data_IF_712202560768
#
_entry.id   IF_712202560768
#
_cell.length_a   1.000
_cell.length_b   1.000
_cell.length_c   1.000
_cell.angle_alpha   90.00
_cell.angle_beta   90.00
_cell.angle_gamma   90.00
#
_symmetry.space_group_name_H-M   'P 1'
#
loop_
_entity.id
_entity.type
_entity.pdbx_description
1 polymer ?
#
# COMPACT_ATOMS: atom_id res chain seq x y z
N UNK A 1 20.68 -7.78 16.94
CA UNK A 1 19.62 -8.32 16.46
C UNK A 1 18.93 -7.90 14.91
N UNK A 2 18.91 -8.65 14.20
CA UNK A 2 19.07 -8.45 12.80
C UNK A 2 17.82 -7.49 12.52
N UNK A 3 17.57 -7.45 11.70
CA UNK A 3 16.82 -6.29 10.79
C UNK A 3 16.36 -7.34 10.08
N UNK A 4 14.91 -7.82 9.69
CA UNK A 4 14.45 -9.01 8.72
C UNK A 4 14.37 -7.96 7.23
N UNK A 5 14.92 -7.91 6.53
CA UNK A 5 15.29 -7.45 5.70
C UNK A 5 14.27 -8.46 4.63
N UNK A 6 12.61 -7.89 4.03
CA UNK A 6 12.05 -8.66 3.38
C UNK A 6 12.28 -9.75 3.00
N UNK A 7 12.62 -11.23 2.27
CA UNK A 7 12.86 -12.06 1.71
C UNK A 7 12.92 -11.95 0.34
N UNK A 8 13.88 -11.80 -0.41
CA UNK A 8 13.47 -11.37 -1.91
C UNK A 8 12.90 -12.87 -2.52
N UNK A 9 12.87 -14.17 -2.11
CA UNK A 9 12.21 -15.23 -2.65
C UNK A 9 10.53 -15.07 -2.23
N UNK A 10 10.52 -14.29 -1.22
CA UNK A 10 8.75 -13.71 -0.87
C UNK A 10 8.32 -12.57 -1.71
N UNK A 11 9.21 -11.62 -1.89
CA UNK A 11 8.47 -10.87 -2.74
C UNK A 11 8.78 -11.21 -4.12
N UNK A 12 9.73 -12.28 -5.13
CA UNK A 12 9.10 -12.49 -5.72
C UNK A 12 8.14 -13.50 -6.44
N UNK A 13 7.92 -14.11 -5.47
CA UNK A 13 6.46 -15.20 -4.97
C UNK A 13 5.09 -14.71 -5.07
N UNK A 14 4.86 -13.26 -4.15
CA UNK A 14 3.87 -11.96 -4.02
C UNK A 14 3.56 -11.34 -5.55
N UNK A 15 4.79 -11.38 -6.79
CA UNK A 15 5.10 -10.11 -7.64
C UNK A 15 4.12 -11.77 -8.51
N UNK A 16 4.65 -12.93 -8.42
CA UNK A 16 3.98 -14.06 -9.34
C UNK A 16 2.35 -14.34 -9.43
N UNK A 17 2.22 -13.85 -8.09
CA UNK A 17 1.05 -14.74 -7.75
C UNK A 17 0.30 -13.07 -8.21
N UNK A 18 0.38 -11.67 -8.40
CA UNK A 18 -0.47 -11.05 -8.47
C UNK A 18 -1.14 -11.27 -10.04
N UNK A 19 -2.20 -10.64 -10.09
CA UNK A 19 -3.36 -10.45 -11.04
C UNK A 19 -2.69 -9.56 -12.18
N UNK A 20 -2.51 -10.06 -13.34
CA UNK A 20 -1.85 -8.85 -14.50
C UNK A 20 -1.93 -7.47 -14.59
N UNK A 21 -3.56 -7.42 -14.22
CA UNK A 21 -4.01 -5.91 -13.89
C UNK A 21 -3.87 -5.28 -12.97
N UNK A 22 -3.49 -5.89 -12.10
CA UNK A 22 -3.10 -5.43 -10.26
C UNK A 22 -1.21 -4.80 -10.20
N UNK A 23 -0.69 -5.33 -11.39
CA UNK A 23 0.84 -5.28 -11.59
C UNK A 23 0.94 -3.65 -11.69
N UNK A 24 0.16 -2.58 -12.15
CA UNK A 24 0.22 -1.30 -12.00
C UNK A 24 0.50 -0.73 -10.50
N UNK A 25 -0.60 -1.76 -10.02
CA UNK A 25 -0.54 -1.21 -8.10
C UNK A 25 1.27 -1.10 -7.82
N UNK A 26 2.05 -1.92 -8.23
CA UNK A 26 3.49 -2.22 -7.54
C UNK A 26 4.45 -1.21 -8.54
N UNK A 27 3.99 -0.78 -9.33
CA UNK A 27 5.06 0.12 -10.89
C UNK A 27 5.78 1.32 -9.67
N UNK A 28 6.97 1.98 -9.39
CA UNK A 28 6.86 2.89 -9.40
C UNK A 28 6.87 3.88 -10.36
N UNK A 29 5.52 4.51 -10.83
CA UNK A 29 6.10 5.28 -12.17
C UNK A 29 7.40 6.37 -11.50
N UNK A 30 8.64 6.25 -11.82
CA UNK A 30 9.87 7.22 -11.64
C UNK A 30 8.89 8.14 -12.17
N UNK A 31 9.44 9.75 -11.26
CA UNK A 31 9.42 10.62 -11.59
C UNK A 31 9.33 11.37 -13.05
N UNK A 32 8.78 11.53 -13.92
CA UNK A 32 9.01 11.91 -14.96
C UNK A 32 10.25 12.65 -15.28
N UNK A 33 11.26 12.30 -15.58
CA UNK A 33 12.68 12.77 -15.62
C UNK A 33 12.36 13.61 -16.99
N UNK A 34 12.13 15.03 -16.31
CA UNK A 34 12.06 16.19 -17.40
C UNK A 34 13.42 16.01 -18.27
N UNK A 35 12.79 15.30 -19.66
CA UNK A 35 14.36 15.54 -20.39
C UNK A 35 14.66 16.24 -20.62
N UNK A 36 15.28 17.29 -20.24
CA UNK A 36 16.01 18.30 -20.97
C UNK A 36 16.74 17.38 -22.13
N UNK A 37 16.45 17.82 -23.47
CA UNK A 37 16.87 16.99 -24.81
C UNK A 37 15.60 16.21 -25.50
N UNK A 38 14.78 17.27 -25.71
CA UNK A 38 14.30 16.24 -27.09
C UNK A 38 13.20 14.95 -27.65
N UNK A 39 12.38 14.92 -27.54
CA UNK A 39 11.49 13.69 -27.82
C UNK A 39 11.12 12.32 -26.92
N UNK A 40 10.82 13.02 -25.36
CA UNK A 40 9.71 11.68 -24.88
C UNK A 40 8.16 12.04 -25.77
N UNK A 41 7.51 11.20 -26.25
CA UNK A 41 6.55 11.40 -26.80
C UNK A 41 5.21 11.18 -25.50
N UNK A 42 5.21 11.63 -24.88
CA UNK A 42 4.23 12.10 -23.61
C UNK A 42 4.22 13.58 -22.82
N UNK A 43 4.70 14.34 -23.78
CA UNK A 43 3.70 16.33 -23.69
C UNK A 43 2.88 16.60 -24.91
N UNK A 44 2.07 15.68 -25.11
CA UNK A 44 0.97 15.94 -25.80
C UNK A 44 0.21 16.27 -25.45
N UNK A 45 -0.32 15.87 -24.05
CA UNK A 45 -1.43 15.99 -23.25
C UNK A 45 -1.98 17.17 -21.86
N UNK A 46 -0.77 17.73 -21.64
CA UNK A 46 -0.52 18.55 -20.26
C UNK A 46 -1.66 19.65 -20.85
N UNK A 47 -2.30 20.11 -21.85
CA UNK A 47 -2.91 21.66 -21.55
C UNK A 47 -4.18 21.39 -22.24
N UNK A 48 -4.58 20.29 -22.67
CA UNK A 48 -6.14 19.97 -23.02
C UNK A 48 -6.60 19.19 -22.04
N UNK A 49 -5.82 18.16 -21.26
CA UNK A 49 -6.58 17.37 -20.39
C UNK A 49 -6.86 18.24 -18.85
N UNK A 50 -5.81 19.38 -18.55
CA UNK A 50 -5.65 20.20 -17.20
C UNK A 50 -7.24 21.29 -17.17
N UNK A 51 -8.57 20.75 -18.60
CA UNK A 51 -9.40 21.82 -18.35
C UNK A 51 -10.66 20.51 -17.89
N UNK A 52 -10.35 19.24 -17.70
CA UNK A 52 -11.02 18.07 -17.34
C UNK A 52 -10.83 17.14 -17.39
N UNK A 53 -9.89 16.90 -15.84
CA UNK A 53 -9.66 15.75 -14.85
C UNK A 53 -10.17 14.52 -15.22
N UNK A 54 -10.15 13.77 -15.87
CA UNK A 54 -10.70 12.65 -16.05
C UNK A 54 -10.34 11.72 -14.73
N UNK A 55 -11.51 10.99 -13.71
CA UNK A 55 -11.16 9.97 -12.71
C UNK A 55 -10.28 9.30 -12.98
N UNK A 56 -9.46 9.50 -11.80
CA UNK A 56 -8.42 8.12 -12.18
C UNK A 56 -9.11 6.94 -12.25
N UNK A 57 -7.98 6.16 -13.04
CA UNK A 57 -8.51 4.50 -13.62
C UNK A 57 -9.03 3.49 -11.76
N UNK A 58 -10.06 3.47 -11.32
CA UNK A 58 -10.23 2.56 -10.39
C UNK A 58 -8.77 1.97 -9.34
N UNK A 59 -7.91 1.04 -10.46
CA UNK A 59 -6.88 0.53 -10.12
C UNK A 59 -5.70 1.91 -9.31
N UNK A 60 -5.53 2.65 -10.03
CA UNK A 60 -4.75 3.97 -9.68
C UNK A 60 -5.06 4.62 -8.92
N UNK A 61 -6.42 4.96 -8.70
CA UNK A 61 -7.43 5.49 -7.51
C UNK A 61 -7.09 4.74 -6.20
N UNK A 62 -7.12 2.97 -6.26
CA UNK A 62 -6.88 2.15 -5.05
C UNK A 62 -5.75 2.38 -4.72
N UNK A 63 -4.55 2.09 -5.36
CA UNK A 63 -3.13 2.18 -5.25
C UNK A 63 -2.86 3.82 -4.26
N UNK A 64 -3.52 4.63 -5.03
CA UNK A 64 -3.15 6.07 -4.23
C UNK A 64 -3.99 5.99 -2.89
N UNK A 65 -5.23 5.35 -2.54
CA UNK A 65 -5.98 5.48 -1.64
C UNK A 65 -5.44 4.58 -0.33
N UNK A 66 -4.43 3.48 -1.05
CA UNK A 66 -3.65 2.35 0.04
C UNK A 66 -2.37 3.10 0.63
N UNK A 67 -1.83 3.90 -0.84
CA UNK A 67 0.02 4.50 -0.20
C UNK A 67 -0.43 5.62 0.75
N UNK A 68 -2.12 6.51 0.75
CA UNK A 68 -2.18 7.65 1.44
C UNK A 68 -2.30 6.99 2.79
N UNK A 69 -3.17 6.07 3.12
CA UNK A 69 -3.26 5.28 4.24
C UNK A 69 -2.47 5.12 4.71
N UNK A 70 -1.48 4.22 4.02
CA UNK A 70 0.09 4.05 4.87
C UNK A 70 0.93 4.62 5.50
N UNK A 71 0.78 5.60 4.85
CA UNK A 71 1.85 7.25 4.53
C UNK A 71 0.83 7.98 6.10
N UNK A 72 -0.07 7.75 6.03
CA UNK A 72 -0.81 8.51 7.23
C UNK A 72 -0.27 7.82 8.43
N UNK A 73 -0.50 6.35 8.59
CA UNK A 73 -0.66 5.72 9.16
C UNK A 73 1.07 4.94 10.05
N UNK A 74 1.50 5.86 9.14
CA UNK A 74 3.03 5.79 9.14
C UNK A 74 3.67 7.04 10.12
N UNK A 75 3.29 8.23 9.35
CA UNK A 75 3.12 9.73 9.90
C UNK A 75 2.57 10.00 11.44
N UNK A 76 1.63 8.78 11.91
CA UNK A 76 0.48 9.28 13.11
C UNK A 76 1.55 8.45 14.06
N UNK A 77 2.27 6.90 13.55
CA UNK A 77 3.24 6.94 14.37
C UNK A 77 4.80 6.90 14.85
N UNK A 78 5.47 7.53 13.56
CA UNK A 78 6.45 8.92 13.98
C UNK A 78 6.21 10.02 14.59
N UNK A 79 4.96 10.32 15.10
CA UNK A 79 4.64 11.17 15.93
C UNK A 79 4.08 10.74 17.10
N UNK A 80 3.67 9.61 17.14
CA UNK A 80 3.44 9.18 19.06
C UNK A 80 4.76 8.81 19.21
N UNK A 81 5.68 8.43 18.33
CA UNK A 81 7.23 8.60 18.77
C UNK A 81 7.91 9.62 19.70
N UNK A 82 7.54 10.65 18.29
CA UNK A 82 8.48 11.78 19.58
C UNK A 82 7.91 12.65 19.94
N UNK A 83 6.54 12.49 20.28
CA UNK A 83 6.17 12.91 21.69
C UNK A 83 6.01 11.50 23.28
N UNK A 84 7.34 10.36 22.75
CA UNK A 84 7.40 9.84 23.58
C UNK A 84 6.60 8.49 24.02
N UNK A 85 5.56 8.18 23.33
CA UNK A 85 4.20 6.96 23.36
C UNK A 85 4.73 6.05 22.82
N UNK A 86 3.90 5.00 22.22
CA UNK A 86 4.59 3.80 21.41
C UNK A 86 4.14 3.71 20.33
N UNK A 87 4.87 3.69 19.52
CA UNK A 87 4.53 3.49 17.74
C UNK A 87 4.22 2.05 17.62
N UNK A 88 4.47 1.48 18.03
CA UNK A 88 3.95 -0.48 17.99
C UNK A 88 2.50 -0.46 18.31
N UNK A 89 1.63 0.41 19.21
CA UNK A 89 0.56 -0.08 19.26
C UNK A 89 -0.47 0.81 17.82
N UNK A 90 -0.12 2.27 17.52
CA UNK A 90 -0.68 2.16 16.12
C UNK A 90 -0.44 1.34 14.98
N UNK A 91 0.60 1.12 14.86
CA UNK A 91 1.01 0.13 13.82
C UNK A 91 0.61 -1.16 14.19
N UNK A 92 0.12 -1.80 15.31
CA UNK A 92 -0.85 -3.03 15.51
C UNK A 92 -2.42 -3.11 15.07
N UNK A 93 -2.37 -1.43 15.39
CA UNK A 93 -4.29 -1.10 15.21
C UNK A 93 -4.48 -1.02 13.49
N UNK A 94 -3.49 -0.65 12.89
CA UNK A 94 -3.68 -0.02 11.87
C UNK A 94 -3.14 -1.72 11.13
N UNK A 95 -2.94 -2.77 11.55
CA UNK A 95 -2.37 -3.77 10.94
C UNK A 95 -3.36 -4.69 11.50
N UNK A 96 -4.20 -4.63 12.30
CA UNK A 96 -5.34 -5.37 13.00
C UNK A 96 -6.74 -5.10 11.86
N UNK A 97 -6.67 -3.94 11.30
CA UNK A 97 -7.71 -3.58 10.59
C UNK A 97 -7.46 -4.08 8.95
N UNK A 98 -6.14 -4.31 8.71
CA UNK A 98 -6.02 -4.69 7.56
C UNK A 98 -5.20 -6.04 7.06
N UNK A 99 -5.63 -6.76 8.10
CA UNK A 99 -5.10 -8.13 8.69
C UNK A 99 -6.10 -8.92 9.14
N UNK A 100 -7.19 -8.27 10.23
CA UNK A 100 -7.62 -8.75 10.96
C UNK A 100 -9.56 -9.47 9.90
N UNK A 101 -10.34 -9.55 11.16
CA UNK A 101 -11.63 -10.44 10.72
C UNK A 101 -12.26 -9.40 10.58
N UNK A 102 -12.70 -8.98 8.87
CA UNK A 102 -13.57 -8.33 8.35
C UNK A 102 -14.91 -8.09 9.28
N UNK A 103 -15.53 -6.69 9.51
CA UNK A 103 -16.36 -6.49 10.55
C UNK A 103 -17.71 -7.46 9.74
N UNK A 104 -18.77 -7.97 10.49
CA UNK A 104 -19.61 -8.65 9.84
C UNK A 104 -21.05 -7.82 10.16
N UNK A 105 -21.66 -7.13 9.08
CA UNK A 105 -22.85 -6.76 9.04
C UNK A 105 -23.76 -7.20 9.61
N UNK A 106 -24.28 -6.88 10.31
CA UNK A 106 -26.09 -7.08 11.28
C UNK A 106 -26.48 -7.89 10.24
N UNK A 107 -26.48 -9.29 10.42
CA UNK A 107 -27.63 -9.88 9.49
C UNK A 107 -28.72 -9.77 8.75
N UNK A 108 -29.32 -8.83 9.35
CA UNK A 108 -30.40 -7.99 9.21
C UNK A 108 -30.42 -6.78 8.95
N UNK A 109 -29.38 -5.69 8.67
CA UNK A 109 -29.14 -4.82 8.05
C UNK A 109 -28.88 -5.25 6.22
N UNK A 110 -29.99 -3.68 5.59
CA UNK A 110 -29.75 -4.05 4.54
C UNK A 110 -28.15 -3.37 4.07
N UNK A 111 -27.41 -4.23 3.52
CA UNK A 111 -26.01 -4.16 3.42
C UNK A 111 -26.16 -3.11 1.70
N UNK A 112 -24.81 -2.20 2.01
CA UNK A 112 -24.79 -1.66 0.23
C UNK A 112 -24.44 -2.53 -0.79
N UNK A 113 -25.22 -2.13 -1.58
CA UNK A 113 -25.82 -2.75 -2.80
C UNK A 113 -24.20 -2.68 -3.86
N UNK A 114 -23.33 -3.29 -3.90
CA UNK A 114 -22.03 -3.33 -4.20
C UNK A 114 -22.32 -4.02 -5.81
N UNK A 115 -22.13 -3.46 -6.40
CA UNK A 115 -21.89 -3.61 -8.23
C UNK A 115 -21.06 -4.56 -8.13
N UNK A 116 -21.12 -5.99 -8.67
CA UNK A 116 -20.27 -7.14 -9.33
C UNK A 116 -18.81 -6.34 -9.45
N UNK A 117 -17.61 -6.80 -9.01
CA UNK A 117 -16.78 -6.07 -9.19
C UNK A 117 -15.96 -7.29 -9.75
N UNK A 118 -15.40 -7.09 -11.28
CA UNK A 118 -14.50 -8.39 -11.93
C UNK A 118 -13.00 -8.72 -11.12
N UNK A 119 -12.81 -7.85 -9.95
CA UNK A 119 -11.81 -8.52 -9.56
C UNK A 119 -12.43 -9.47 -8.15
N UNK A 120 -11.60 -10.60 -7.99
CA UNK A 120 -11.86 -11.17 -6.60
C UNK A 120 -11.73 -10.44 -5.35
N UNK A 121 -12.52 -10.07 -4.68
CA UNK A 121 -12.30 -9.56 -3.33
C UNK A 121 -11.33 -10.06 -2.47
N UNK A 122 -10.44 -11.77 -2.60
CA UNK A 122 -9.68 -12.52 -1.87
C UNK A 122 -8.28 -11.78 -2.48
N UNK A 123 -8.21 -11.51 -3.70
CA UNK A 123 -7.18 -11.35 -4.59
C UNK A 123 -6.78 -9.60 -4.70
N UNK A 124 -8.00 -8.61 -4.32
CA UNK A 124 -7.87 -7.30 -3.88
C UNK A 124 -7.49 -6.89 -2.69
N UNK A 125 -7.64 -8.12 -1.78
CA UNK A 125 -6.99 -7.68 -0.37
C UNK A 125 -5.75 -8.30 -0.14
N UNK A 126 -5.47 -9.44 -0.34
CA UNK A 126 -3.72 -9.46 -0.52
C UNK A 126 -3.45 -8.66 -1.43
N UNK A 127 -3.42 -7.99 -2.54
CA UNK A 127 -2.78 -6.56 -3.46
C UNK A 127 -2.56 -5.72 -2.18
N UNK A 128 -3.51 -4.89 -1.67
CA UNK A 128 -3.43 -3.78 -0.62
C UNK A 128 -2.81 -4.24 0.48
N UNK A 129 -3.09 -5.49 1.56
CA UNK A 129 -2.07 -5.75 2.13
C UNK A 129 -0.47 -5.57 1.65
N UNK A 130 -0.28 -6.23 0.07
CA UNK A 130 1.25 -6.57 -0.38
C UNK A 130 1.57 -5.25 -0.69
N UNK A 131 0.65 -4.13 -0.56
CA UNK A 131 1.25 -2.66 -1.12
C UNK A 131 1.42 -1.65 0.17
N UNK A 132 0.56 -2.09 1.09
CA UNK A 132 0.72 -1.60 2.53
C UNK A 132 2.00 -2.06 3.28
N UNK A 133 2.76 -3.41 2.82
CA UNK A 133 3.59 -3.59 3.60
C UNK A 133 4.94 -3.15 3.04
N UNK A 134 4.63 -2.91 1.54
CA UNK A 134 5.86 -2.59 0.81
C UNK A 134 6.05 -0.81 1.39
N UNK A 135 5.01 -0.29 1.83
CA UNK A 135 5.19 0.80 2.19
C UNK A 135 6.15 1.11 3.45
N UNK A 136 5.26 0.18 4.17
CA UNK A 136 6.16 -0.24 6.02
C UNK A 136 7.48 -0.49 5.79
N UNK A 137 7.70 -1.26 4.81
CA UNK A 137 9.31 -1.78 4.45
C UNK A 137 10.06 -0.65 4.25
N UNK A 138 9.65 0.24 3.37
CA UNK A 138 10.28 2.03 2.95
C UNK A 138 10.72 2.68 4.13
N UNK A 139 10.06 2.34 5.40
CA UNK A 139 10.13 3.18 6.42
C UNK A 139 10.93 2.60 6.97
N UNK A 140 10.87 1.53 7.62
CA UNK A 140 11.57 0.14 7.66
C UNK A 140 13.18 0.25 7.99
N UNK A 141 13.29 0.60 6.43
CA UNK A 141 14.66 0.74 6.12
C UNK A 141 15.31 2.20 6.25
N UNK A 142 14.34 3.29 5.65
CA UNK A 142 14.82 4.96 5.82
C UNK A 142 14.65 5.69 6.73
N UNK A 143 14.51 4.81 8.04
CA UNK A 143 14.33 5.48 9.53
C UNK A 143 15.74 4.81 10.19
N UNK A 144 16.30 5.82 10.96
CA UNK A 144 17.36 5.52 12.14
C UNK A 144 17.42 5.25 13.09
N UNK A 145 15.86 5.63 13.68
CA UNK A 145 15.31 5.02 15.47
C UNK A 145 15.31 4.07 15.16
N UNK A 146 15.71 3.28 15.64
CA UNK A 146 15.93 1.63 15.77
C UNK A 146 14.50 0.75 16.39
N UNK A 147 13.95 1.84 17.13
CA UNK A 147 12.70 1.35 17.90
C UNK A 147 11.55 1.11 16.63
N UNK A 148 11.80 2.46 16.10
CA UNK A 148 10.74 2.60 14.94
C UNK A 148 11.03 1.69 13.74
N UNK A 149 12.23 1.54 13.15
CA UNK A 149 12.58 0.47 12.27
C UNK A 149 12.06 -0.75 12.27
N UNK A 150 12.37 -1.22 13.81
CA UNK A 150 11.58 -2.43 14.13
C UNK A 150 10.21 -2.74 14.11
N UNK A 151 9.56 -1.69 14.49
CA UNK A 151 8.01 -1.51 14.27
C UNK A 151 7.51 -1.47 12.95
N UNK A 152 8.33 -0.56 12.36
CA UNK A 152 7.58 -1.05 10.84
C UNK A 152 7.90 -1.93 9.79
N UNK A 153 9.34 -3.16 10.31
CA UNK A 153 9.38 -4.44 9.98
C UNK A 153 8.53 -5.07 10.21
N UNK A 154 7.98 -5.39 11.49
CA UNK A 154 7.11 -6.53 12.04
C UNK A 154 5.84 -6.03 11.22
N UNK A 155 5.26 -4.78 11.09
CA UNK A 155 4.09 -4.43 10.50
C UNK A 155 4.17 -5.23 9.34
N UNK A 156 5.51 -4.73 8.20
CA UNK A 156 5.41 -4.93 6.94
C UNK A 156 5.17 -6.56 6.84
N UNK A 157 6.24 -6.93 7.62
CA UNK A 157 6.80 -8.81 7.62
C UNK A 157 5.69 -9.56 7.27
N UNK A 158 4.12 -9.03 8.51
CA UNK A 158 2.94 -9.14 8.89
C UNK A 158 1.86 -8.94 7.68
N UNK A 159 2.14 -8.13 7.10
CA UNK A 159 1.56 -7.58 5.82
C UNK A 159 1.80 -8.05 4.37
N UNK A 160 2.71 -8.29 4.32
CA UNK A 160 3.62 -9.45 3.03
C UNK A 160 3.21 -10.54 3.36
N UNK A 161 3.19 -11.45 4.63
CA UNK A 161 3.12 -12.79 5.08
C UNK A 161 1.47 -12.79 4.60
N UNK A 162 0.55 -12.10 5.50
CA UNK A 162 -1.12 -12.04 5.11
C UNK A 162 -1.38 -11.83 3.53
N UNK A 163 -0.59 -10.90 2.56
CA UNK A 163 -1.29 -11.36 0.74
C UNK A 163 -0.47 -12.47 0.25
N UNK A 164 0.46 -13.22 0.76
CA UNK A 164 1.09 -14.71 0.40
C UNK A 164 0.06 -15.48 1.11
N UNK A 165 -0.57 -15.42 1.94
CA UNK A 165 -1.60 -16.19 2.56
C UNK A 165 -3.29 -16.73 2.14
N UNK A 166 -3.80 -14.92 1.67
CA UNK A 166 -4.66 -15.01 0.73
C UNK A 166 -4.72 -15.13 -0.91
#
# INVERSE_FOLDING_TARGET
MTTTAANPAQVLRLLARIHPELWEIFQPHLPALASHNGHSSWAGSVDEVALNPQPLPPVALLRQAVRATANSVANAAISVRLTGGNPREVLREAADEWCGTPWRWPRHWPGPVVPPNPIDPGQLASTVRAEAGIVFQSYAEGISDEALSSAFGEVADRMISAALAG
#
